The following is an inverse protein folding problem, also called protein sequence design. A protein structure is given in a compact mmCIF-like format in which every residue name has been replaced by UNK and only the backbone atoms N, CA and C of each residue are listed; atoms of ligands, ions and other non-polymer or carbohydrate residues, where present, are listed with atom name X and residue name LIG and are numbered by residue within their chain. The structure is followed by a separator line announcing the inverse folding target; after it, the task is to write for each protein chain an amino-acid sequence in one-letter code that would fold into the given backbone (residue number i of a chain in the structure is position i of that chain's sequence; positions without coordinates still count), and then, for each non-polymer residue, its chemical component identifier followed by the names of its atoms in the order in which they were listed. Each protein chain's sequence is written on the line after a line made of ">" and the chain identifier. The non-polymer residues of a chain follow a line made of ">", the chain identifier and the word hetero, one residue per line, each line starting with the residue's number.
data_IF_993081755785
#
_entry.id   IF_993081755785
#
_cell.length_a   1.000
_cell.length_b   1.000
_cell.length_c   1.000
_cell.angle_alpha   90.00
_cell.angle_beta   90.00
_cell.angle_gamma   90.00
#
_symmetry.space_group_name_H-M   'P 1'
#
loop_
_entity.id
_entity.type
_entity.pdbx_description
1 polymer ?
#
# COMPACT_ATOMS: atom_id res chain seq x y z
N UNK A 1 -13.84 -17.20 -25.23
CA UNK A 1 -13.70 -15.96 -24.00
C UNK A 1 -11.86 -15.92 -24.04
N UNK A 2 -11.56 -14.78 -23.77
CA UNK A 2 -10.13 -14.22 -23.32
C UNK A 2 -9.82 -14.22 -21.67
N UNK A 3 -9.26 -15.18 -21.10
CA UNK A 3 -8.81 -15.54 -19.98
C UNK A 3 -8.10 -14.32 -19.31
N UNK A 4 -7.12 -13.92 -20.08
CA UNK A 4 -6.51 -12.89 -20.20
C UNK A 4 -6.88 -11.89 -19.57
N UNK A 5 -7.97 -11.24 -19.61
CA UNK A 5 -8.67 -9.88 -19.41
C UNK A 5 -8.84 -10.34 -17.44
N UNK A 6 -9.32 -11.21 -17.61
CA UNK A 6 -9.47 -11.48 -15.77
C UNK A 6 -8.58 -11.13 -15.07
N UNK A 7 -7.09 -11.33 -15.24
CA UNK A 7 -6.31 -11.38 -14.79
C UNK A 7 -5.21 -9.93 -14.98
N UNK A 8 -5.82 -9.21 -15.83
CA UNK A 8 -5.63 -7.53 -16.28
C UNK A 8 -5.52 -6.72 -15.08
N UNK A 9 -4.48 -6.07 -14.09
CA UNK A 9 -4.75 -5.47 -13.18
C UNK A 9 -5.02 -3.95 -13.50
N UNK A 10 -6.13 -3.74 -12.87
CA UNK A 10 -6.69 -2.20 -13.05
C UNK A 10 -6.50 -1.50 -11.09
N UNK A 11 -6.23 -0.19 -11.37
CA UNK A 11 -5.78 0.39 -10.12
C UNK A 11 -5.29 -0.96 -8.59
N UNK A 12 -4.42 -1.13 -9.75
CA UNK A 12 -3.03 -2.48 -8.77
C UNK A 12 -3.94 -3.36 -8.48
N UNK A 13 -5.09 -3.87 -9.13
CA UNK A 13 -5.89 -5.41 -8.34
C UNK A 13 -6.30 -5.80 -9.68
N UNK A 14 -6.45 -6.91 -9.89
CA UNK A 14 -6.73 -8.31 -10.89
C UNK A 14 -8.52 -7.83 -11.29
N UNK A 15 -8.75 -7.79 -12.28
CA UNK A 15 -10.20 -7.81 -12.59
C UNK A 15 -10.73 -8.93 -11.76
N UNK A 16 -10.84 -10.22 -11.31
CA UNK A 16 -11.12 -10.59 -11.08
C UNK A 16 -11.46 -10.60 -9.39
N UNK A 17 -10.31 -9.72 -8.68
CA UNK A 17 -10.57 -9.38 -7.26
C UNK A 17 -11.12 -8.40 -7.83
N UNK A 18 -11.42 -7.35 -8.45
CA UNK A 18 -12.86 -6.29 -8.39
C UNK A 18 -13.66 -7.34 -8.37
N UNK A 19 -14.09 -7.95 -8.80
CA UNK A 19 -15.61 -8.83 -9.20
C UNK A 19 -15.72 -9.03 -7.38
N UNK A 20 -14.13 -10.18 -7.27
CA UNK A 20 -14.59 -10.98 -6.00
C UNK A 20 -14.74 -10.10 -4.34
N UNK A 21 -13.93 -8.69 -4.92
CA UNK A 21 -14.76 -7.98 -3.55
C UNK A 21 -15.83 -7.43 -3.57
N UNK A 22 -16.26 -6.79 -4.86
CA UNK A 22 -18.07 -6.68 -4.62
C UNK A 22 -18.70 -8.23 -4.56
N UNK A 23 -18.43 -9.35 -4.68
CA UNK A 23 -19.05 -10.17 -4.35
C UNK A 23 -19.52 -10.81 -2.91
N UNK A 24 -18.32 -10.08 -2.12
CA UNK A 24 -18.18 -9.89 -0.74
C UNK A 24 -19.28 -9.28 0.23
N UNK A 25 -18.99 -7.92 -0.72
CA UNK A 25 -19.42 -6.55 -0.05
C UNK A 25 -20.83 -7.23 -0.27
N UNK A 26 -21.10 -7.93 -0.97
CA UNK A 26 -22.51 -8.44 -1.18
C UNK A 26 -23.55 -9.22 -0.33
N UNK A 27 -22.37 -9.73 0.62
CA UNK A 27 -22.09 -11.04 1.34
C UNK A 27 -22.07 -11.94 1.10
N UNK A 28 -21.64 -12.38 -0.27
CA UNK A 28 -21.03 -13.49 -0.91
C UNK A 28 -19.80 -14.35 -0.24
N UNK A 29 -19.36 -15.45 -0.49
CA UNK A 29 -18.04 -15.95 -0.45
C UNK A 29 -17.85 -16.18 -2.07
N UNK A 30 -16.57 -15.69 -2.05
CA UNK A 30 -15.59 -15.62 -4.08
C UNK A 30 -14.61 -16.17 -3.94
N UNK A 31 -14.80 -17.26 -5.10
CA UNK A 31 -13.35 -18.15 -5.48
C UNK A 31 -13.07 -17.65 -6.94
N UNK A 32 -12.06 -17.75 -6.91
CA UNK A 32 -11.19 -17.81 -8.55
C UNK A 32 -10.99 -18.81 -9.32
N UNK A 33 -11.61 -19.17 -10.11
CA UNK A 33 -11.29 -21.09 -10.62
C UNK A 33 -10.49 -20.42 -12.17
N UNK A 34 -9.79 -20.91 -12.32
CA UNK A 34 -8.75 -20.44 -13.80
C UNK A 34 -8.23 -22.34 -14.22
N UNK A 35 -8.53 -21.84 -15.60
CA UNK A 35 -7.97 -23.18 -16.04
C UNK A 35 -6.53 -23.66 -17.02
N UNK A 36 -5.85 -21.78 -16.58
CA UNK A 36 -4.35 -21.84 -16.94
C UNK A 36 -3.40 -22.69 -16.11
N UNK A 37 -2.50 -23.65 -16.84
CA UNK A 37 -1.17 -24.38 -16.24
C UNK A 37 -0.17 -23.50 -16.41
N UNK A 38 0.10 -23.63 -14.97
CA UNK A 38 0.36 -23.55 -13.77
C UNK A 38 -1.02 -22.83 -13.40
N UNK A 39 -2.01 -23.32 -12.35
CA UNK A 39 -2.39 -22.91 -11.74
C UNK A 39 -2.05 -21.38 -10.58
N UNK A 40 -2.82 -20.84 -10.92
CA UNK A 40 -2.47 -19.40 -10.11
C UNK A 40 -2.53 -19.10 -9.05
N UNK A 41 -1.56 -18.62 -8.20
CA UNK A 41 -1.77 -19.14 -6.62
C UNK A 41 -3.18 -17.60 -6.24
N UNK A 42 -4.03 -18.60 -5.49
CA UNK A 42 -5.05 -18.39 -4.76
C UNK A 42 -6.34 -18.61 -5.93
N UNK A 43 -5.86 -19.82 -6.77
CA UNK A 43 -6.81 -20.19 -7.85
C UNK A 43 -7.30 -21.46 -7.26
N UNK A 44 -8.36 -21.98 -7.83
CA UNK A 44 -8.41 -23.35 -7.91
C UNK A 44 -9.03 -23.79 -9.24
N UNK A 45 -8.89 -25.21 -10.19
CA UNK A 45 -9.57 -26.02 -11.18
C UNK A 45 -11.11 -25.79 -11.53
N UNK A 46 -11.78 -25.52 -12.27
CA UNK A 46 -13.26 -25.20 -11.97
C UNK A 46 -13.83 -26.54 -12.18
N UNK A 47 -13.51 -27.62 -12.26
CA UNK A 47 -13.85 -28.89 -11.17
C UNK A 47 -13.52 -29.04 -9.93
N UNK A 48 -12.36 -28.76 -9.13
CA UNK A 48 -12.36 -28.56 -7.75
C UNK A 48 -13.24 -27.38 -7.66
N UNK A 49 -13.80 -26.57 -7.67
CA UNK A 49 -14.45 -25.32 -7.70
C UNK A 49 -16.15 -25.88 -7.32
N UNK A 50 -16.37 -26.59 -8.84
CA UNK A 50 -17.65 -27.52 -8.90
C UNK A 50 -18.38 -28.66 -7.66
N UNK A 51 -16.80 -29.45 -7.08
CA UNK A 51 -16.83 -30.31 -6.10
C UNK A 51 -16.71 -29.89 -4.67
N UNK A 52 -16.52 -28.98 -4.34
CA UNK A 52 -16.58 -27.50 -3.54
C UNK A 52 -17.91 -27.22 -3.01
N UNK A 53 -18.80 -26.73 -4.38
CA UNK A 53 -20.01 -26.61 -4.02
C UNK A 53 -21.31 -28.01 -3.15
N UNK A 54 -21.52 -27.34 -2.47
CA UNK A 54 -23.20 -28.39 -1.94
C UNK A 54 -24.14 -28.44 -2.34
N UNK A 55 -24.35 -29.51 -3.33
CA UNK A 55 -25.53 -30.17 -4.01
C UNK A 55 -26.83 -29.27 -3.59
N UNK A 56 -27.33 -28.29 -4.46
CA UNK A 56 -28.46 -27.74 -4.24
C UNK A 56 -28.56 -26.05 -4.23
N UNK A 57 -27.09 -25.83 -4.05
CA UNK A 57 -26.71 -24.44 -3.55
C UNK A 57 -26.65 -23.47 -4.92
N UNK A 58 -27.33 -22.52 -4.87
CA UNK A 58 -27.14 -21.46 -5.46
C UNK A 58 -25.46 -20.69 -6.02
N UNK A 59 -24.90 -20.51 -7.06
CA UNK A 59 -23.73 -20.09 -7.42
C UNK A 59 -23.92 -19.01 -8.08
N UNK A 60 -23.23 -17.80 -8.45
CA UNK A 60 -22.86 -16.60 -8.93
C UNK A 60 -21.45 -16.95 -9.76
N UNK A 61 -22.21 -16.84 -11.28
CA UNK A 61 -20.99 -16.71 -11.84
C UNK A 61 -21.26 -16.15 -12.94
N UNK A 62 -19.31 -15.30 -13.12
CA UNK A 62 -19.71 -14.35 -14.03
C UNK A 62 -18.74 -15.24 -15.58
N UNK A 63 -19.30 -14.79 -16.61
CA UNK A 63 -18.90 -14.84 -17.65
C UNK A 63 -17.91 -13.89 -18.50
N UNK A 64 -18.25 -12.52 -18.16
CA UNK A 64 -17.61 -11.58 -18.78
C UNK A 64 -16.69 -10.65 -17.81
N UNK A 65 -15.31 -10.13 -17.81
CA UNK A 65 -14.89 -9.61 -17.06
C UNK A 65 -15.23 -8.02 -17.29
N UNK A 66 -16.44 -8.14 -16.42
CA UNK A 66 -17.14 -6.68 -15.95
C UNK A 66 -17.06 -6.47 -14.20
N UNK A 67 -15.95 -5.67 -14.25
CA UNK A 67 -15.35 -5.42 -12.73
C UNK A 67 -16.08 -3.93 -12.18
N UNK A 68 -16.32 -3.50 -13.01
CA UNK A 68 -17.22 -2.34 -12.50
C UNK A 68 -18.77 -2.60 -11.76
N UNK A 69 -19.34 -4.23 -11.93
CA UNK A 69 -20.53 -4.47 -11.88
C UNK A 69 -20.57 -4.60 -9.37
N UNK A 70 -21.33 -3.49 -9.23
CA UNK A 70 -21.72 -3.36 -8.04
C UNK A 70 -22.22 -4.39 -6.98
N UNK A 71 -21.83 -4.11 -5.57
CA UNK A 71 -21.95 -5.03 -4.78
C UNK A 71 -24.48 -4.86 -5.21
N UNK A 72 -24.56 -4.21 -5.25
CA UNK A 72 -25.79 -3.90 -4.93
C UNK A 72 -26.46 -4.57 -6.24
N UNK A 73 -25.94 -4.34 -7.34
CA UNK A 73 -26.02 -5.23 -8.72
C UNK A 73 -26.21 -6.92 -8.50
N UNK A 74 -25.48 -6.91 -7.49
CA UNK A 74 -25.04 -8.40 -7.34
C UNK A 74 -26.37 -9.13 -6.42
N UNK A 75 -26.42 -8.40 -5.23
CA UNK A 75 -27.60 -8.82 -4.13
C UNK A 75 -29.16 -8.82 -4.77
N UNK A 76 -28.88 -7.80 -6.06
CA UNK A 76 -30.14 -7.41 -6.58
C UNK A 76 -30.75 -9.12 -7.29
N UNK A 77 -29.59 -9.53 -7.93
CA UNK A 77 -29.53 -10.70 -8.87
C UNK A 77 -29.18 -11.64 -7.78
N UNK A 78 -28.62 -11.93 -6.58
CA UNK A 78 -29.02 -12.75 -5.65
C UNK A 78 -30.28 -13.31 -5.22
N UNK A 79 -30.87 -11.95 -4.90
CA UNK A 79 -32.06 -12.36 -4.40
C UNK A 79 -33.49 -12.34 -5.40
N UNK A 80 -33.00 -12.15 -6.83
CA UNK A 80 -34.09 -12.92 -7.92
C UNK A 80 -34.25 -14.33 -7.71
N UNK A 81 -35.28 -14.83 -8.26
CA UNK A 81 -36.09 -16.24 -8.22
C UNK A 81 -34.76 -16.65 -9.24
N UNK A 82 -34.05 -17.88 -8.80
CA UNK A 82 -33.08 -18.33 -9.56
C UNK A 82 -33.71 -19.65 -10.85
N UNK A 83 -33.02 -19.75 -12.18
CA UNK A 83 -32.13 -18.93 -12.72
C UNK A 83 -32.46 -17.53 -13.15
N UNK A 84 -31.17 -16.80 -12.61
CA UNK A 84 -31.20 -15.15 -13.26
C UNK A 84 -29.81 -14.59 -13.84
N UNK A 85 -30.08 -13.97 -14.72
CA UNK A 85 -28.80 -13.53 -15.83
C UNK A 85 -29.13 -11.42 -15.43
N UNK A 86 -27.61 -11.11 -15.24
CA UNK A 86 -26.74 -10.16 -15.10
C UNK A 86 -26.55 -10.12 -16.50
N UNK A 87 -27.45 -8.61 -17.15
CA UNK A 87 -27.40 -7.99 -18.56
C UNK A 87 -26.35 -6.70 -18.74
N UNK A 88 -26.12 -6.89 -19.86
CA UNK A 88 -25.71 -5.23 -20.23
C UNK A 88 -26.07 -5.27 -21.72
N UNK A 89 -26.94 -5.29 -21.94
CA UNK A 89 -27.54 -4.76 -23.31
C UNK A 89 -28.24 -6.12 -23.12
N UNK A 90 -27.89 -7.04 -24.43
CA UNK A 90 -28.14 -7.99 -25.47
C UNK A 90 -26.93 -8.85 -24.43
N UNK A 91 -25.85 -8.76 -23.99
CA UNK A 91 -24.83 -9.78 -23.31
C UNK A 91 -24.80 -10.11 -22.02
N UNK A 92 -24.89 -11.76 -21.64
CA UNK A 92 -25.01 -12.14 -20.48
C UNK A 92 -23.50 -11.54 -19.54
N UNK A 93 -23.62 -11.32 -18.16
CA UNK A 93 -22.40 -10.65 -17.76
C UNK A 93 -22.10 -11.94 -16.85
N UNK A 94 -23.52 -12.13 -16.08
CA UNK A 94 -23.01 -12.90 -14.91
C UNK A 94 -24.00 -14.13 -14.87
N UNK A 95 -24.71 -15.01 -14.53
CA UNK A 95 -25.76 -15.65 -13.80
C UNK A 95 -25.62 -16.06 -12.62
N UNK A 96 -26.92 -16.49 -11.62
CA UNK A 96 -27.23 -17.04 -10.61
C UNK A 96 -28.12 -18.60 -10.95
N UNK A 97 -27.75 -19.25 -10.29
CA UNK A 97 -28.30 -20.21 -9.78
C UNK A 97 -27.82 -21.62 -9.68
N UNK A 98 -27.89 -22.98 -9.53
CA UNK A 98 -27.89 -23.72 -9.37
C UNK A 98 -26.89 -24.07 -10.05
N UNK A 99 -25.36 -25.50 -9.96
CA UNK A 99 -25.00 -25.76 -10.89
C UNK A 99 -25.65 -26.95 -12.02
N UNK A 100 -26.92 -27.72 -11.77
CA UNK A 100 -27.70 -28.33 -12.72
C UNK A 100 -28.79 -27.09 -13.78
N UNK A 101 -28.41 -26.09 -13.18
CA UNK A 101 -29.18 -24.92 -13.78
C UNK A 101 -28.50 -24.10 -14.68
N UNK A 102 -26.93 -23.93 -14.03
CA UNK A 102 -25.88 -22.96 -14.96
C UNK A 102 -24.86 -23.69 -15.88
N UNK A 103 -25.43 -25.52 -15.86
CA UNK A 103 -23.89 -25.92 -16.33
C UNK A 103 -24.62 -26.52 -18.09
N UNK A 104 -26.03 -26.67 -17.96
CA UNK A 104 -26.49 -26.00 -19.30
C UNK A 104 -26.68 -25.34 -19.83
N UNK A 105 -26.92 -24.28 -19.33
CA UNK A 105 -26.72 -23.07 -19.77
C UNK A 105 -26.18 -22.52 -21.03
N UNK A 106 -26.92 -22.46 -22.25
CA UNK A 106 -25.72 -21.88 -23.62
C UNK A 106 -26.33 -20.11 -23.42
N UNK A 107 -25.26 -19.60 -23.03
CA UNK A 107 -25.78 -17.68 -23.27
C UNK A 107 -25.69 -17.51 -24.31
N UNK A 108 -25.58 -17.81 -25.20
CA UNK A 108 -25.76 -17.41 -26.93
C UNK A 108 -27.72 -17.59 -27.23
N UNK A 109 -27.79 -18.55 -26.54
CA UNK A 109 -29.25 -19.06 -26.72
C UNK A 109 -30.74 -18.79 -25.53
N UNK A 110 -30.39 -18.12 -24.65
CA UNK A 110 -30.79 -17.75 -23.27
C UNK A 110 -32.30 -17.84 -23.69
N UNK A 111 -33.07 -18.74 -22.72
CA UNK A 111 -34.75 -18.72 -22.63
C UNK A 111 -34.74 -17.23 -22.26
N UNK A 112 -36.13 -17.17 -23.19
CA UNK A 112 -36.86 -15.86 -22.74
C UNK A 112 -37.49 -16.01 -21.37
N UNK A 113 -37.89 -17.22 -20.62
CA UNK A 113 -38.36 -17.58 -19.53
C UNK A 113 -37.03 -17.10 -18.39
N UNK A 114 -36.30 -16.81 -18.52
CA UNK A 114 -35.15 -16.54 -17.53
C UNK A 114 -35.35 -14.97 -17.26
N UNK A 115 -35.12 -14.94 -15.72
CA UNK A 115 -35.15 -13.44 -14.74
C UNK A 115 -33.77 -12.92 -15.75
N UNK A 116 -34.16 -11.55 -16.02
CA UNK A 116 -32.84 -10.73 -16.06
C UNK A 116 -32.97 -9.67 -15.49
N UNK A 117 -31.92 -9.39 -15.09
CA UNK A 117 -31.64 -8.22 -14.16
C UNK A 117 -30.75 -7.37 -14.76
N UNK A 118 -30.83 -5.79 -15.18
CA UNK A 118 -30.05 -5.20 -15.96
C UNK A 118 -28.74 -4.65 -15.10
N UNK A 119 -28.09 -5.04 -15.15
CA UNK A 119 -26.68 -3.81 -14.87
C UNK A 119 -27.26 -2.68 -14.83
N UNK A 120 -26.41 -1.95 -13.98
CA UNK A 120 -26.72 -0.56 -13.58
C UNK A 120 -25.85 0.51 -14.33
N UNK A 121 -25.86 1.54 -14.81
CA UNK A 121 -25.24 2.49 -15.27
C UNK A 121 -23.79 2.66 -15.46
N UNK A 122 -22.94 2.20 -16.53
CA UNK A 122 -21.34 1.97 -16.55
C UNK A 122 -20.69 0.43 -15.80
N UNK A 123 -21.89 -0.08 -15.31
CA UNK A 123 -21.97 -1.38 -14.51
C UNK A 123 -21.41 -2.83 -15.46
N UNK A 124 -22.03 -2.71 -16.51
CA UNK A 124 -22.14 -3.14 -17.60
C UNK A 124 -20.98 -3.32 -18.87
N UNK A 125 -19.93 -2.59 -18.49
CA UNK A 125 -19.04 -2.24 -19.10
C UNK A 125 -17.59 -4.13 -18.98
N UNK A 126 -17.48 -4.25 -20.48
CA UNK A 126 -16.84 -5.56 -20.39
C UNK A 126 -15.31 -5.39 -20.78
N UNK A 127 -14.58 -5.74 -20.73
CA UNK A 127 -12.94 -5.64 -21.47
C UNK A 127 -12.94 -6.35 -22.06
N UNK A 128 -12.35 -6.21 -23.44
CA UNK A 128 -12.09 -6.91 -24.90
C UNK A 128 -10.75 -6.67 -25.06
N UNK A 129 -10.29 -5.27 -24.92
CA UNK A 129 -9.05 -4.71 -25.42
C UNK A 129 -8.56 -3.81 -24.46
N UNK A 130 -7.12 -2.89 -24.92
CA UNK A 130 -6.86 -1.88 -24.74
C UNK A 130 -7.26 -0.99 -23.67
N UNK A 131 -8.04 -0.40 -24.80
CA UNK A 131 -9.33 1.02 -25.24
C UNK A 131 -10.15 0.92 -23.85
N UNK A 132 -11.06 -0.68 -23.80
CA UNK A 132 -11.96 -0.96 -22.90
C UNK A 132 -11.31 -1.36 -22.03
N UNK A 133 -10.25 -1.92 -21.36
CA UNK A 133 -9.64 -1.21 -20.06
C UNK A 133 -9.55 0.00 -19.41
N UNK A 134 -8.91 0.71 -20.07
CA UNK A 134 -8.81 2.26 -20.01
C UNK A 134 -10.01 2.82 -19.54
N UNK A 135 -11.00 2.39 -20.34
CA UNK A 135 -12.39 2.77 -20.23
C UNK A 135 -13.16 2.20 -18.98
N UNK A 136 -13.11 0.95 -18.72
CA UNK A 136 -13.39 0.67 -17.58
C UNK A 136 -12.50 0.58 -16.06
N UNK A 137 -11.16 1.06 -16.22
CA UNK A 137 -10.55 1.65 -15.16
C UNK A 137 -11.14 2.82 -14.74
N UNK A 138 -10.95 3.75 -16.01
CA UNK A 138 -11.66 5.44 -15.38
C UNK A 138 -12.84 5.70 -15.08
N UNK A 139 -13.66 4.31 -14.85
CA UNK A 139 -14.98 4.42 -14.91
C UNK A 139 -15.35 3.84 -12.80
N UNK A 140 -14.09 2.49 -12.58
CA UNK A 140 -13.93 2.03 -11.49
C UNK A 140 -13.51 3.24 -10.44
N UNK A 141 -12.21 4.18 -10.72
CA UNK A 141 -11.82 5.25 -10.19
C UNK A 141 -12.53 5.79 -10.02
N UNK A 142 -13.89 6.65 -10.58
CA UNK A 142 -15.18 7.54 -10.31
C UNK A 142 -15.54 6.71 -9.22
N UNK A 143 -16.21 5.59 -9.47
CA UNK A 143 -17.21 4.96 -8.90
C UNK A 143 -16.37 4.71 -7.04
N UNK A 144 -15.12 4.37 -7.16
CA UNK A 144 -14.13 4.14 -5.88
C UNK A 144 -14.01 5.88 -5.22
N UNK A 145 -13.61 6.35 -6.20
CA UNK A 145 -13.56 8.02 -5.60
C UNK A 145 -14.80 8.38 -4.79
N UNK A 146 -15.84 8.49 -5.71
CA UNK A 146 -17.27 8.78 -5.43
C UNK A 146 -17.58 7.79 -3.65
N UNK A 147 -17.49 7.07 -3.93
CA UNK A 147 -17.59 6.03 -2.69
C UNK A 147 -16.71 6.87 -1.32
N UNK A 148 -15.15 7.13 -1.73
CA UNK A 148 -14.77 7.92 -0.37
C UNK A 148 -15.51 9.09 -0.13
N UNK A 149 -16.00 9.59 -1.20
CA UNK A 149 -16.36 11.22 -1.01
C UNK A 149 -17.28 11.35 -0.40
N UNK A 150 -18.42 10.45 -0.38
CA UNK A 150 -20.22 10.20 0.02
C UNK A 150 -19.56 9.86 1.96
N UNK A 151 -18.46 8.93 2.06
CA UNK A 151 -17.81 8.89 3.76
C UNK A 151 -17.63 9.91 3.72
N UNK A 152 -17.25 11.20 3.65
CA UNK A 152 -16.64 12.39 4.06
C UNK A 152 -14.89 12.18 4.06
N UNK A 153 -14.35 11.99 2.65
CA UNK A 153 -13.16 12.14 2.44
C UNK A 153 -12.94 13.07 1.26
N UNK A 154 -12.29 14.03 1.76
CA UNK A 154 -11.99 14.93 0.80
C UNK A 154 -10.79 15.08 -0.39
N UNK A 155 -11.26 14.23 -1.95
CA UNK A 155 -10.44 14.20 -2.98
C UNK A 155 -10.26 15.65 -3.43
N UNK A 156 -9.23 16.12 -3.64
CA UNK A 156 -8.91 17.61 -3.86
C UNK A 156 -8.72 17.82 -5.27
N UNK A 157 -8.09 16.45 -6.24
CA UNK A 157 -8.36 16.06 -7.45
C UNK A 157 -8.66 14.65 -7.73
N UNK A 158 -9.94 14.37 -7.82
CA UNK A 158 -10.69 13.05 -8.25
C UNK A 158 -9.73 12.44 -9.86
N UNK A 159 -9.35 13.42 -10.32
CA UNK A 159 -8.75 13.17 -11.44
C UNK A 159 -7.26 12.13 -11.44
N UNK A 160 -6.63 12.76 -10.59
CA UNK A 160 -5.28 12.01 -11.13
C UNK A 160 -5.23 11.43 -9.24
N UNK A 161 -6.10 11.39 -8.67
CA UNK A 161 -6.44 10.31 -7.62
C UNK A 161 -6.89 8.55 -7.73
N UNK A 162 -6.07 7.92 -7.37
CA UNK A 162 -6.17 6.25 -8.11
C UNK A 162 -6.21 5.70 -6.77
N UNK A 163 -7.15 4.68 -6.18
CA UNK A 163 -8.18 4.19 -5.44
C UNK A 163 -8.10 2.47 -5.17
N UNK A 164 -7.26 2.01 -4.65
CA UNK A 164 -7.42 0.28 -4.78
C UNK A 164 -8.91 0.78 -4.18
N UNK A 165 -9.97 -1.01 -4.74
CA UNK A 165 -11.12 -1.15 -4.60
C UNK A 165 -11.15 -1.55 -2.93
N UNK A 166 -9.98 -2.46 -2.68
CA UNK A 166 -9.99 -2.60 -1.10
C UNK A 166 -9.27 -1.89 -0.50
N UNK A 167 -9.27 -0.16 -0.63
CA UNK A 167 -8.42 0.70 0.56
C UNK A 167 -9.89 0.97 1.42
N UNK A 168 -9.54 1.56 2.66
CA UNK A 168 -10.45 1.95 3.39
C UNK A 168 -8.97 3.32 3.77
N UNK A 169 -10.54 4.53 3.60
CA UNK A 169 -10.00 5.93 4.43
C UNK A 169 -11.03 6.70 5.08
N UNK A 170 -10.31 6.90 6.68
CA UNK A 170 -10.86 7.17 7.47
C UNK A 170 -11.59 8.77 7.13
N UNK A 171 -13.09 9.34 7.36
CA UNK A 171 -13.60 10.34 7.50
C UNK A 171 -12.69 11.57 7.88
N UNK A 172 -12.97 12.52 7.21
CA UNK A 172 -11.99 14.22 7.81
C UNK A 172 -10.57 14.23 6.80
N UNK A 173 -10.29 13.10 6.05
CA UNK A 173 -9.00 13.10 5.55
C UNK A 173 -8.93 13.92 4.43
N UNK A 174 -7.89 14.42 3.82
CA UNK A 174 -7.73 15.00 2.97
C UNK A 174 -6.66 14.23 2.11
N UNK A 175 -7.15 14.02 0.51
CA UNK A 175 -6.08 13.49 -0.48
C UNK A 175 -5.57 14.12 -1.81
N UNK A 176 -4.62 14.56 -1.44
CA UNK A 176 -3.72 15.73 -2.58
C UNK A 176 -3.58 15.20 -4.07
N UNK A 177 -3.54 15.98 -4.72
CA UNK A 177 -2.82 15.53 -6.15
C UNK A 177 -2.39 14.72 -6.51
N UNK A 178 -2.29 13.47 -7.59
CA UNK A 178 -1.18 12.88 -7.73
C UNK A 178 -1.08 11.63 -6.86
N UNK A 179 -1.77 11.10 -6.29
CA UNK A 179 -2.06 10.26 -5.23
C UNK A 179 -1.89 8.94 -5.66
N UNK A 180 -1.77 8.16 -5.13
CA UNK A 180 -1.79 6.45 -5.79
C UNK A 180 -1.89 5.44 -3.92
N UNK A 181 -3.10 5.06 -3.89
CA UNK A 181 -3.47 4.30 -2.86
C UNK A 181 -3.93 2.86 -3.13
N UNK A 182 -2.65 1.68 -3.09
CA UNK A 182 -2.76 0.77 -3.87
C UNK A 182 -2.85 0.01 -2.59
N UNK A 183 -3.72 -1.81 -2.90
CA UNK A 183 -3.56 -2.70 -2.39
C UNK A 183 -5.01 -2.84 -0.95
N UNK A 184 -4.50 -3.13 -0.30
CA UNK A 184 -5.37 -3.42 1.30
C UNK A 184 -4.84 -1.91 2.32
N UNK A 185 -4.85 -0.84 1.98
CA UNK A 185 -4.12 -0.07 2.42
C UNK A 185 -5.12 0.79 4.08
N UNK A 186 -4.75 0.79 4.63
CA UNK A 186 -6.16 1.45 5.45
C UNK A 186 -5.23 3.08 6.38
N UNK A 187 -6.41 4.22 6.22
CA UNK A 187 -5.63 5.46 6.08
C UNK A 187 -7.12 5.68 7.32
N UNK A 188 -6.33 6.04 8.58
CA UNK A 188 -7.33 6.91 9.27
C UNK A 188 -8.08 8.19 9.46
N UNK A 189 -8.66 8.52 9.97
CA UNK A 189 -9.22 9.47 10.15
C UNK A 189 -8.32 11.32 10.31
N UNK A 190 -8.92 12.07 9.58
CA UNK A 190 -8.64 13.61 9.77
C UNK A 190 -6.63 13.73 9.09
N UNK A 191 -6.45 12.42 8.46
CA UNK A 191 -5.20 12.92 7.76
C UNK A 191 -4.74 13.76 6.36
N UNK A 192 -3.51 13.62 6.24
CA UNK A 192 -3.53 15.01 5.07
C UNK A 192 -2.44 13.92 4.08
N UNK A 193 -2.83 13.46 3.04
CA UNK A 193 -2.31 12.85 2.39
C UNK A 193 -1.42 13.33 0.56
N UNK A 194 -0.66 13.68 0.65
CA UNK A 194 0.08 14.16 -1.03
C UNK A 194 0.61 15.47 -0.66
N UNK A 195 0.60 15.98 -1.58
CA UNK A 195 0.74 14.83 -2.76
C UNK A 195 1.54 14.30 -3.48
N UNK A 196 1.36 13.88 -4.95
CA UNK A 196 2.57 12.82 -5.04
C UNK A 196 3.10 11.78 -4.54
N UNK A 197 2.11 11.09 -3.59
CA UNK A 197 2.26 10.08 -2.79
C UNK A 197 1.80 9.37 -2.55
N UNK A 198 2.51 7.76 -2.52
CA UNK A 198 2.45 6.64 -2.91
C UNK A 198 2.17 5.89 -1.55
N UNK A 199 0.74 5.10 -1.65
CA UNK A 199 0.78 3.71 -0.07
C UNK A 199 0.33 2.99 -0.68
N UNK A 200 1.20 1.74 -0.34
CA UNK A 200 0.85 -0.17 -1.09
C UNK A 200 0.76 -0.56 0.06
N UNK A 201 -0.61 -0.94 0.85
CA UNK A 201 -0.62 -2.40 1.86
C UNK A 201 -0.18 -1.66 2.56
N UNK A 202 -0.07 -0.27 3.19
CA UNK A 202 0.37 0.51 3.90
C UNK A 202 -1.17 1.10 5.30
N UNK A 203 -0.48 0.62 6.73
CA UNK A 203 -1.36 0.95 8.01
C UNK A 203 -1.16 2.21 8.05
N UNK A 204 -2.28 3.50 7.87
CA UNK A 204 -1.72 4.61 8.46
C UNK A 204 -2.45 5.12 9.56
N UNK A 205 -2.58 5.52 10.72
CA UNK A 205 -3.18 6.46 12.01
C UNK A 205 -3.93 7.41 11.51
N UNK A 206 -4.31 8.02 12.46
CA UNK A 206 -5.51 8.96 12.82
C UNK A 206 -4.40 10.05 12.52
N UNK A 207 -4.57 11.41 12.18
CA UNK A 207 -4.12 12.96 11.95
C UNK A 207 -1.96 12.63 11.69
N UNK A 208 -2.49 11.71 10.61
CA UNK A 208 -0.98 11.60 9.95
C UNK A 208 -0.91 12.60 8.68
N UNK A 209 0.53 13.17 8.49
CA UNK A 209 0.33 13.94 7.59
C UNK A 209 1.77 13.17 6.66
N UNK A 210 1.46 12.59 5.32
CA UNK A 210 2.58 12.27 4.22
C UNK A 210 2.35 13.02 2.94
N UNK A 211 3.63 13.31 2.61
CA UNK A 211 3.88 14.46 2.06
C UNK A 211 4.73 13.54 0.58
N UNK A 212 4.82 13.84 -0.74
CA UNK A 212 5.69 13.43 -1.40
C UNK A 212 6.39 12.35 -1.36
N UNK A 213 5.43 11.17 -0.80
CA UNK A 213 6.53 10.05 -0.58
C UNK A 213 5.95 8.78 0.01
N UNK A 214 6.92 7.53 -0.06
CA UNK A 214 6.47 6.41 -0.78
C UNK A 214 6.52 5.52 0.17
N UNK A 215 5.23 4.83 0.86
CA UNK A 215 5.34 4.05 2.04
C UNK A 215 4.33 2.14 1.50
N UNK A 216 5.12 1.47 1.52
CA UNK A 216 5.11 -0.15 1.43
C UNK A 216 5.00 -0.91 2.40
N UNK A 217 3.74 -1.67 2.74
CA UNK A 217 3.68 -2.69 3.58
C UNK A 217 4.29 -2.66 5.02
N UNK A 218 3.84 -1.02 5.63
CA UNK A 218 4.25 -0.90 6.92
C UNK A 218 3.44 0.09 7.24
N UNK A 219 3.77 0.20 8.96
CA UNK A 219 2.56 1.24 9.55
C UNK A 219 3.14 2.23 9.97
N UNK A 220 2.17 3.07 10.31
CA UNK A 220 2.92 4.61 10.56
C UNK A 220 1.56 4.52 12.08
N UNK A 221 2.18 5.56 12.73
CA UNK A 221 1.03 5.99 14.47
C UNK A 221 0.61 6.73 13.98
N UNK A 222 -0.06 7.04 14.82
CA UNK A 222 -1.34 8.39 14.60
C UNK A 222 -0.38 9.91 14.83
N UNK A 223 -0.70 10.91 14.57
CA UNK A 223 0.27 12.06 14.45
C UNK A 223 1.30 12.47 14.44
N UNK A 224 1.91 11.00 13.10
CA UNK A 224 2.93 10.98 12.26
C UNK A 224 3.24 12.02 11.44
N UNK A 225 4.57 12.64 11.09
CA UNK A 225 4.94 13.34 9.94
C UNK A 225 5.60 12.20 8.87
N UNK A 226 5.48 12.09 7.57
CA UNK A 226 6.30 11.41 7.14
C UNK A 226 6.49 12.49 5.56
N UNK A 227 8.01 12.62 5.37
CA UNK A 227 8.16 13.28 4.08
C UNK A 227 8.62 15.20 3.77
N UNK A 228 8.98 15.80 2.95
CA UNK A 228 8.90 14.96 1.39
C UNK A 228 9.84 14.23 1.07
N UNK A 229 10.09 13.23 0.60
CA UNK A 229 11.08 12.45 -0.19
C UNK A 229 11.18 11.43 0.83
N UNK A 230 10.62 10.82 1.55
CA UNK A 230 10.97 9.95 2.43
C UNK A 230 10.37 8.78 1.89
N UNK A 231 11.58 7.20 1.53
CA UNK A 231 11.33 5.96 1.42
C UNK A 231 10.88 5.33 2.52
N UNK A 232 9.67 4.91 2.58
CA UNK A 232 9.62 3.57 4.31
C UNK A 232 9.24 2.31 3.23
N UNK A 233 9.94 1.68 3.13
CA UNK A 233 10.01 0.38 2.66
C UNK A 233 9.50 -0.82 3.31
N UNK A 234 9.19 -2.05 2.90
CA UNK A 234 8.03 -2.67 3.72
C UNK A 234 8.77 -3.53 4.94
N UNK A 235 7.85 -3.55 5.66
CA UNK A 235 8.24 -4.23 6.95
C UNK A 235 8.90 -3.51 8.10
N UNK A 236 7.99 -2.06 8.32
CA UNK A 236 8.96 -0.73 9.09
C UNK A 236 7.56 -0.57 9.66
N UNK A 237 7.55 -0.36 10.96
CA UNK A 237 6.56 0.32 11.84
C UNK A 237 7.21 1.76 12.74
N UNK A 238 6.50 2.54 12.56
CA UNK A 238 6.67 3.72 12.59
C UNK A 238 5.77 4.35 14.11
N UNK A 239 6.56 4.60 14.98
CA UNK A 239 5.33 4.97 16.30
C UNK A 239 4.16 6.24 16.03
N UNK A 240 3.90 7.06 17.13
CA UNK A 240 2.61 7.74 17.52
C UNK A 240 3.93 9.02 17.33
N UNK A 241 3.39 9.96 16.94
CA UNK A 241 3.57 11.71 16.69
C UNK A 241 5.32 11.81 16.23
N UNK A 242 5.54 10.83 16.02
CA UNK A 242 7.10 11.01 14.84
C UNK A 242 7.40 11.79 13.73
N UNK A 243 8.39 11.85 13.32
CA UNK A 243 8.71 13.04 12.26
C UNK A 243 9.85 12.17 11.62
N UNK A 244 9.49 11.70 10.48
CA UNK A 244 10.31 11.01 9.36
C UNK A 244 9.80 11.75 8.17
N UNK A 245 11.18 12.79 7.81
CA UNK A 245 11.70 13.88 7.62
C UNK A 245 12.16 13.47 5.58
N UNK A 246 12.57 14.54 5.28
CA UNK A 246 13.20 14.22 4.10
C UNK A 246 14.11 13.92 3.88
N UNK A 247 14.24 12.85 2.15
CA UNK A 247 15.29 11.90 1.97
C UNK A 247 15.61 11.12 2.87
N UNK A 248 14.62 10.55 4.11
CA UNK A 248 14.59 8.95 4.84
C UNK A 248 14.40 8.28 4.30
N UNK A 249 15.26 7.42 4.43
CA UNK A 249 14.96 5.75 3.47
C UNK A 249 14.81 5.08 5.22
N UNK A 250 13.65 3.94 5.77
CA UNK A 250 13.82 3.40 6.40
C UNK A 250 13.31 1.68 5.69
N UNK A 251 14.10 0.71 6.78
CA UNK A 251 13.89 -0.91 5.74
C UNK A 251 13.79 -1.71 7.16
N UNK A 252 12.48 -2.37 6.96
CA UNK A 252 12.78 -3.49 8.02
C UNK A 252 13.53 -2.65 9.92
N UNK A 253 12.63 -1.76 9.54
CA UNK A 253 12.96 -0.66 10.90
C UNK A 253 11.74 -0.51 11.69
N UNK A 254 11.89 -0.50 13.36
CA UNK A 254 10.81 -0.24 14.39
C UNK A 254 11.20 1.43 14.77
N UNK A 255 10.26 2.23 15.18
CA UNK A 255 11.05 3.69 15.29
C UNK A 255 9.90 3.56 16.62
N UNK A 256 10.07 3.45 17.91
CA UNK A 256 9.51 4.17 18.87
C UNK A 256 8.85 5.74 19.18
N UNK A 257 7.47 6.02 19.61
CA UNK A 257 7.02 7.33 19.77
C UNK A 257 7.80 8.60 19.82
N UNK A 258 7.16 9.22 19.43
CA UNK A 258 8.00 10.97 19.51
C UNK A 258 9.38 10.66 18.92
N UNK A 259 9.77 10.10 18.73
CA UNK A 259 11.12 10.01 17.79
C UNK A 259 11.46 10.62 16.26
N UNK A 260 12.68 11.04 16.07
CA UNK A 260 12.23 12.39 14.80
C UNK A 260 13.48 11.56 14.07
N UNK A 261 13.83 11.22 12.96
CA UNK A 261 14.86 11.37 12.03
C UNK A 261 14.53 12.57 10.82
N UNK A 262 15.02 13.53 11.22
CA UNK A 262 14.42 14.87 10.08
C UNK A 262 15.00 14.93 8.87
N UNK A 263 16.08 14.34 8.50
CA UNK A 263 16.99 14.32 7.34
C UNK A 263 17.80 13.47 6.45
N UNK A 264 17.55 12.77 5.63
CA UNK A 264 19.27 12.85 4.78
C UNK A 264 19.70 11.51 5.46
N UNK A 265 18.80 10.23 6.04
CA UNK A 265 18.57 9.77 7.04
C UNK A 265 18.74 7.82 6.87
N UNK A 266 19.58 6.84 6.32
CA UNK A 266 19.49 5.43 6.36
C UNK A 266 19.27 4.97 7.51
N UNK A 267 18.18 4.28 7.62
CA UNK A 267 17.93 3.53 8.90
C UNK A 267 17.68 1.59 8.14
N UNK A 268 18.07 0.85 8.12
CA UNK A 268 17.81 -0.33 7.76
C UNK A 268 18.06 -1.57 8.80
N UNK A 269 17.41 -2.47 9.01
CA UNK A 269 17.38 -3.85 10.13
C UNK A 269 17.30 -3.31 11.89
N UNK A 270 16.87 -2.26 11.92
CA UNK A 270 17.30 -1.34 13.40
C UNK A 270 16.00 -0.86 14.15
N UNK A 271 16.53 -1.22 15.62
CA UNK A 271 15.70 -0.71 16.14
C UNK A 271 15.81 0.60 17.23
N UNK A 272 14.97 1.48 16.84
CA UNK A 272 15.17 3.02 17.76
C UNK A 272 13.63 2.80 18.79
N UNK A 273 14.25 3.21 20.30
CA UNK A 273 13.12 3.26 21.03
C UNK A 273 12.12 5.23 21.02
N UNK A 274 12.09 5.43 21.99
CA UNK A 274 10.89 6.68 22.08
C UNK A 274 11.63 7.58 22.33
N UNK A 275 11.16 9.02 21.75
CA UNK A 275 11.56 10.17 21.99
C UNK A 275 13.36 10.46 21.63
N UNK A 276 13.85 9.73 20.42
CA UNK A 276 15.25 10.04 19.95
C UNK A 276 15.17 10.82 19.13
N UNK A 277 16.19 11.44 18.76
CA UNK A 277 16.21 12.82 17.70
C UNK A 277 17.70 11.74 17.48
N UNK A 278 17.72 11.49 15.78
CA UNK A 278 18.48 11.32 15.05
C UNK A 278 18.81 12.43 13.90
N UNK A 279 20.27 13.11 14.19
CA UNK A 279 20.78 13.87 13.31
C UNK A 279 21.26 13.74 11.56
N UNK A 280 21.02 14.57 10.66
CA UNK A 280 20.97 14.21 9.70
C UNK A 280 22.51 13.64 8.58
N UNK A 281 22.36 12.97 7.76
CA UNK A 281 23.39 11.42 7.41
C UNK A 281 23.72 10.79 8.14
N UNK A 282 22.44 10.21 9.16
CA UNK A 282 22.59 9.02 10.04
C UNK A 282 23.13 8.02 9.77
N UNK A 283 23.82 7.13 9.31
CA UNK A 283 23.39 5.63 8.98
C UNK A 283 23.57 4.60 9.51
N UNK A 284 22.33 3.31 9.48
CA UNK A 284 23.02 2.20 10.05
C UNK A 284 23.59 1.47 9.19
N UNK A 285 25.07 1.23 9.23
CA UNK A 285 25.83 -0.19 8.78
C UNK A 285 25.17 -1.37 9.01
N UNK A 286 24.65 -1.87 8.10
CA UNK A 286 23.53 -2.86 8.48
C UNK A 286 23.86 -4.49 8.18
N UNK A 287 25.16 -4.41 6.74
CA UNK A 287 25.91 -5.55 6.05
C UNK A 287 27.10 -5.33 5.98
N UNK A 288 27.76 -6.57 6.46
CA UNK A 288 28.99 -6.90 6.69
C UNK A 288 29.77 -7.50 5.83
N UNK A 289 28.94 -7.69 4.42
CA UNK A 289 29.31 -8.07 3.41
C UNK A 289 28.97 -9.39 2.66
N UNK A 290 28.36 -10.61 3.99
CA UNK A 290 27.63 -11.80 4.10
C UNK A 290 26.36 -11.64 4.61
N UNK A 291 26.49 -10.92 6.17
CA UNK A 291 24.71 -10.68 6.82
C UNK A 291 24.57 -10.04 6.94
N UNK A 292 23.23 -9.27 7.70
CA UNK A 292 22.72 -8.11 7.51
C UNK A 292 22.51 -8.15 9.75
N UNK A 293 23.10 -7.30 10.35
CA UNK A 293 22.86 -7.35 11.26
C UNK A 293 22.00 -6.04 11.79
N UNK A 294 21.22 -6.26 13.17
CA UNK A 294 20.60 -5.26 14.02
C UNK A 294 21.43 -4.32 14.27
N UNK A 295 20.87 -2.76 14.43
CA UNK A 295 21.06 -2.05 15.32
C UNK A 295 20.05 -1.64 16.56
N UNK A 296 20.70 -1.35 17.94
CA UNK A 296 19.48 -1.04 18.53
C UNK A 296 19.72 0.21 19.30
N UNK A 297 18.82 1.06 19.20
CA UNK A 297 18.88 2.92 20.11
C UNK A 297 18.22 2.81 20.91
N UNK A 298 18.25 2.59 22.24
CA UNK A 298 17.24 3.11 23.59
C UNK A 298 16.98 4.28 23.47
N UNK A 299 15.62 4.62 24.25
CA UNK A 299 15.06 5.49 24.84
C UNK A 299 15.68 6.88 25.37
N UNK A 300 15.58 8.14 24.75
CA UNK A 300 15.58 9.61 24.81
C UNK A 300 17.34 9.50 24.38
N UNK A 301 17.52 8.78 23.66
CA UNK A 301 19.38 8.96 23.25
C UNK A 301 19.34 9.83 22.23
N UNK A 302 20.30 10.29 21.36
CA UNK A 302 20.52 11.32 20.91
C UNK A 302 22.17 10.81 19.63
N UNK A 303 21.47 10.77 18.43
CA UNK A 303 22.43 10.87 17.95
C UNK A 303 22.95 11.75 16.89
N UNK A 304 24.34 12.28 16.81
CA UNK A 304 24.69 13.04 16.13
C UNK A 304 24.54 13.33 14.81
N UNK A 305 24.97 14.06 13.93
CA UNK A 305 24.80 14.34 12.20
C UNK A 305 25.95 13.11 11.87
N UNK A 306 25.93 12.78 10.40
CA UNK A 306 26.69 12.24 9.94
C UNK A 306 27.55 10.55 10.86
N UNK A 307 26.45 10.34 11.96
CA UNK A 307 27.11 9.05 13.03
C UNK A 307 27.00 7.80 12.05
N UNK A 308 27.85 7.05 11.75
CA UNK A 308 27.58 5.89 11.86
C UNK A 308 27.25 4.67 12.23
N UNK A 309 26.64 3.96 12.63
CA UNK A 309 26.32 2.95 13.84
C UNK A 309 26.74 1.50 12.87
N UNK A 310 27.60 0.57 13.15
CA UNK A 310 28.41 -0.31 12.57
C UNK A 310 27.81 -1.75 13.78
N UNK A 311 26.52 -2.15 12.94
CA UNK A 311 26.34 -3.11 13.43
C UNK A 311 26.83 -4.40 13.41
N UNK A 312 26.60 -5.41 14.41
CA UNK A 312 25.63 -5.37 15.17
C UNK A 312 26.08 -4.38 16.28
N UNK A 313 25.32 -3.21 16.91
CA UNK A 313 25.66 -2.22 18.27
C UNK A 313 24.47 -1.97 18.49
N UNK A 314 24.40 -1.82 19.89
CA UNK A 314 23.46 -1.08 20.94
C UNK A 314 23.88 -0.28 21.53
N UNK A 315 23.06 0.81 21.64
CA UNK A 315 23.23 1.88 22.75
C UNK A 315 21.79 2.09 23.73
N UNK A 316 22.39 2.15 24.59
CA UNK A 316 21.85 2.34 25.78
C UNK A 316 20.80 3.73 25.43
N UNK A 317 20.45 3.54 27.10
CA UNK A 317 19.10 4.77 27.64
C UNK A 317 19.88 6.01 27.62
N UNK A 318 19.22 7.45 26.62
CA UNK A 318 19.46 8.43 27.36
C UNK A 318 21.29 8.38 26.90
N UNK A 319 21.47 8.40 25.55
CA UNK A 319 22.97 7.96 25.09
C UNK A 319 23.38 9.57 24.46
N UNK A 320 24.74 10.03 24.00
CA UNK A 320 24.76 10.51 23.14
C UNK A 320 25.46 10.21 22.35
N UNK A 321 25.49 10.49 21.20
CA UNK A 321 26.73 10.52 19.77
C UNK A 321 27.07 11.63 19.72
N UNK A 322 28.55 11.81 19.47
CA UNK A 322 28.99 13.55 19.10
C UNK A 322 28.67 12.99 17.65
N UNK A 323 28.30 14.04 16.66
CA UNK A 323 28.51 14.74 15.17
C UNK A 323 30.19 13.75 14.61
N UNK A 324 29.71 12.96 13.62
CA UNK A 324 31.02 12.75 12.86
C UNK A 324 31.45 11.59 13.77
N UNK A 325 30.79 10.85 14.74
CA UNK A 325 31.28 9.21 15.11
C UNK A 325 31.28 8.37 14.22
N UNK A 326 32.31 7.05 14.49
CA UNK A 326 31.51 5.57 13.85
C UNK A 326 31.96 4.98 14.86
N UNK A 327 30.27 4.42 15.69
CA UNK A 327 29.97 3.69 16.54
C UNK A 327 30.30 2.20 15.97
N UNK A 328 31.28 1.65 16.92
CA UNK A 328 31.73 -0.10 16.72
C UNK A 328 31.63 -0.76 17.54
N UNK A 329 30.97 -0.03 18.82
CA UNK A 329 31.17 -0.64 20.31
C UNK A 329 29.45 -0.40 20.45
N UNK A 330 28.98 -0.99 21.87
CA UNK A 330 28.11 -0.90 22.68
C UNK A 330 28.32 0.26 23.58
N UNK A 331 27.73 1.07 23.74
CA UNK A 331 27.86 2.34 24.12
C UNK A 331 26.80 2.07 25.75
N UNK A 332 27.04 2.39 26.58
CA UNK A 332 26.29 1.95 28.56
C UNK A 332 24.92 3.16 28.40
N UNK A 333 24.02 3.07 29.39
CA UNK A 333 23.32 4.41 29.41
C UNK A 333 23.98 5.65 30.54
N UNK A 334 23.34 6.63 29.82
CA UNK A 334 23.86 7.88 29.62
C UNK A 334 25.33 8.59 29.37
N UNK A 335 25.66 7.48 28.42
CA UNK A 335 27.17 7.93 28.13
C UNK A 335 27.12 9.13 26.78
N UNK A 336 28.57 9.55 26.90
CA UNK A 336 28.61 10.50 25.55
C UNK A 336 29.60 9.43 24.36
N UNK A 337 29.20 9.22 23.64
CA UNK A 337 30.41 8.55 22.81
C UNK A 337 30.86 9.21 21.69
N UNK A 338 32.37 9.87 21.80
CA UNK A 338 32.84 10.59 20.92
C UNK A 338 34.00 9.20 19.89
N UNK A 339 33.70 9.16 18.49
CA UNK A 339 35.06 8.75 17.72
C UNK A 339 35.13 9.45 16.21
N UNK A 340 35.28 10.47 17.03
CA UNK A 340 36.42 11.25 15.75
C UNK A 340 37.85 11.76 16.18
N UNK A 341 38.54 12.33 14.97
CA UNK A 341 40.29 12.68 15.05
C UNK A 341 39.53 14.81 15.99
N UNK A 342 40.75 15.07 16.30
CA UNK A 342 40.84 16.37 17.28
C UNK A 342 41.12 17.05 16.01
N UNK A 343 40.19 18.33 15.33
CA UNK A 343 40.66 19.06 14.53
C UNK A 343 41.88 19.83 14.99
N UNK A 344 42.82 20.08 13.80
CA UNK A 344 44.27 20.93 13.44
C UNK A 344 44.11 22.07 12.72
N UNK A 345 43.92 23.38 13.12
CA UNK A 345 44.35 24.58 12.42
C UNK A 345 45.38 25.13 12.32
N UNK A 346 45.44 25.08 10.98
CA UNK A 346 46.53 25.77 10.30
C UNK A 346 46.47 27.33 10.02
N UNK A 347 46.92 28.31 10.89
CA UNK A 347 46.95 29.77 10.43
C UNK A 347 47.91 30.22 9.66
N UNK A 348 47.34 30.74 8.46
CA UNK A 348 47.95 31.35 7.69
C UNK A 348 48.26 30.29 6.27
N UNK A 349 47.88 29.49 6.44
CA UNK A 349 48.01 28.52 5.59
C UNK A 349 47.72 28.37 4.18
N UNK A 350 46.41 29.45 3.76
CA UNK A 350 45.60 30.03 2.34
C UNK A 350 46.57 31.11 1.66
N UNK A 351 47.31 31.62 2.73
CA UNK A 351 48.68 32.66 2.47
C UNK A 351 49.33 32.23 2.00
N UNK A 352 50.28 31.26 2.56
CA UNK A 352 50.96 30.48 2.37
C UNK A 352 50.93 29.97 0.82
N UNK A 353 50.26 29.38 0.76
CA UNK A 353 49.81 28.55 -0.43
C UNK A 353 49.79 29.44 -2.13
N UNK A 354 49.23 30.98 -1.89
CA UNK A 354 49.16 31.87 -2.75
C UNK A 354 50.52 32.65 -3.01
N UNK A 355 50.80 32.78 -2.36
CA UNK A 355 52.68 33.47 -1.93
C UNK A 355 53.74 32.26 -2.67
N UNK A 356 53.32 31.21 -2.45
CA UNK A 356 53.68 29.75 -2.88
C UNK A 356 53.52 29.48 -4.67
N UNK A 357 51.95 30.09 -5.26
CA UNK A 357 51.63 29.66 -6.41
C UNK A 357 51.49 28.07 -6.50
N UNK A 358 50.75 28.31 -5.12
CA UNK A 358 50.15 26.27 -5.18
C UNK A 358 48.87 26.88 -5.00
N UNK A 359 48.25 28.21 -5.18
CA UNK A 359 46.58 28.26 -5.07
C UNK A 359 46.24 29.38 -5.69
#
# INVERSE_FOLDING_TARGET
>A
MNEDFFDLELLSCPVSAHIAHQITLAGGCAQVASRREPIPTGCVTPDAFWHSVAPGSNVLFFFMPAPAVSADTIRKLTQSEAPALLMAGKSVLAAWGTYAQLHELDILNVPESMTRIPAGPGEGMVISDTETAYAAQENLRRQINMRHMKNGVMLVDPASTHISPMAEIGRGTYVLPGCLIYGKTVIGSDCRIGPNTMLQSACIGDKVSVNASQIYESSIGSGTTVGPFAYVRPGCTVGEGCRIGDFVELKKTEIGNGTKVSHLTYLGDAKFGQHINVGCGAVTVNYDGKGKHLTEVEDGSFVGCNVNLVAPVHLGKNTYVAAGSTVAEDVPDGALYIARSRGTTKEGWVQQRKDSGKL
#
